data_IF_215010069310
#
_entry.id   IF_215010069310
#
_cell.length_a   1.000
_cell.length_b   1.000
_cell.length_c   1.000
_cell.angle_alpha   90.00
_cell.angle_beta   90.00
_cell.angle_gamma   90.00
#
_symmetry.space_group_name_H-M   'P 1'
#
loop_
_entity.id
_entity.type
_entity.pdbx_description
1 polymer ?
#
# COMPACT_ATOMS: atom_id res chain seq x y z
N UNK A 1 -3.06 33.27 33.63
CA UNK A 1 -2.81 33.86 32.46
C UNK A 1 -3.26 32.56 31.31
N UNK A 2 -3.39 33.32 30.62
CA UNK A 2 -4.29 32.83 29.52
C UNK A 2 -3.02 31.90 28.85
N UNK A 3 -4.17 30.63 28.25
CA UNK A 3 -3.21 29.28 28.25
C UNK A 3 -2.97 29.41 26.51
N UNK A 4 -1.76 29.64 26.11
CA UNK A 4 -0.92 29.47 24.89
C UNK A 4 -0.76 28.10 24.31
N UNK A 5 -1.97 27.46 23.29
CA UNK A 5 -1.26 26.32 23.12
C UNK A 5 0.26 26.25 22.12
N UNK A 6 1.33 25.07 22.49
CA UNK A 6 2.13 24.81 21.90
C UNK A 6 2.26 24.32 20.62
N UNK A 7 2.56 24.93 19.59
CA UNK A 7 2.33 24.43 18.07
C UNK A 7 4.15 24.35 17.75
N UNK A 8 3.94 22.97 16.95
CA UNK A 8 5.10 22.66 16.51
C UNK A 8 5.29 22.96 14.65
N UNK A 9 6.66 23.75 14.16
CA UNK A 9 6.29 24.50 12.86
C UNK A 9 7.81 23.12 12.38
N UNK A 10 7.27 22.24 11.26
CA UNK A 10 8.10 22.42 10.43
C UNK A 10 8.80 22.95 8.84
N UNK A 11 9.50 23.08 8.65
CA UNK A 11 9.96 23.48 7.52
C UNK A 11 10.18 22.42 6.05
N UNK A 12 10.17 21.04 6.42
CA UNK A 12 10.60 19.97 5.66
C UNK A 12 8.84 19.96 5.61
N UNK A 13 8.44 19.18 3.80
CA UNK A 13 6.78 18.67 3.79
C UNK A 13 6.72 17.38 2.96
N UNK A 14 6.24 17.11 3.17
CA UNK A 14 6.15 15.31 2.28
C UNK A 14 5.10 15.90 0.62
N UNK A 15 6.22 15.38 -0.53
CA UNK A 15 5.70 15.69 -1.72
C UNK A 15 4.09 14.78 -2.06
N UNK A 16 3.65 15.65 -2.95
CA UNK A 16 1.97 14.91 -2.96
C UNK A 16 2.31 13.95 -4.36
N UNK A 17 1.80 12.94 -4.03
CA UNK A 17 1.94 11.80 -4.94
C UNK A 17 0.62 11.66 -5.62
N UNK A 18 0.21 11.78 -7.11
CA UNK A 18 -1.00 11.88 -7.44
C UNK A 18 -1.04 10.05 -8.18
N UNK A 19 -2.25 9.67 -8.23
CA UNK A 19 -2.57 8.01 -8.39
C UNK A 19 -3.86 8.16 -9.10
N UNK A 20 -3.70 6.89 -10.55
CA UNK A 20 -5.07 6.81 -11.24
C UNK A 20 -5.24 8.33 -12.11
N UNK A 21 -5.93 8.19 -12.74
CA UNK A 21 -6.63 9.49 -13.29
C UNK A 21 -8.11 9.73 -13.42
N UNK A 22 -8.72 10.50 -14.04
CA UNK A 22 -10.18 11.63 -14.07
C UNK A 22 -10.49 11.92 -12.65
N UNK A 23 -11.81 11.70 -12.29
CA UNK A 23 -12.32 12.52 -11.07
C UNK A 23 -12.18 11.53 -10.04
N UNK A 24 -11.45 10.37 -10.16
CA UNK A 24 -11.57 9.32 -9.36
C UNK A 24 -9.92 8.97 -9.28
N UNK A 25 -9.17 9.94 -9.39
CA UNK A 25 -7.84 9.87 -9.08
C UNK A 25 -7.19 10.51 -7.79
N UNK A 26 -6.53 9.80 -7.02
CA UNK A 26 -6.15 9.94 -5.40
C UNK A 26 -4.71 10.80 -5.35
N UNK A 27 -5.18 11.76 -4.36
CA UNK A 27 -3.49 12.14 -4.02
C UNK A 27 -3.15 12.17 -2.47
N UNK A 28 -2.09 11.48 -2.28
CA UNK A 28 -1.78 11.64 -1.28
C UNK A 28 -0.11 11.89 -0.73
N UNK A 29 -0.14 12.20 0.45
CA UNK A 29 1.22 13.07 0.90
C UNK A 29 0.72 14.40 1.00
N UNK A 30 1.51 15.11 0.77
CA UNK A 30 1.48 16.63 0.82
C UNK A 30 1.47 17.43 2.43
N UNK A 31 1.57 16.86 3.41
CA UNK A 31 1.33 17.20 4.43
C UNK A 31 2.58 17.77 5.04
N UNK A 32 2.77 18.61 5.93
CA UNK A 32 3.74 19.53 7.09
C UNK A 32 3.93 19.48 8.55
N UNK A 33 3.11 18.53 8.95
CA UNK A 33 2.63 18.05 10.38
C UNK A 33 2.55 16.71 10.84
N UNK A 34 3.05 16.36 11.74
CA UNK A 34 2.80 14.65 12.42
C UNK A 34 1.09 14.22 11.97
N UNK A 35 1.16 13.07 11.64
CA UNK A 35 -0.53 12.61 10.96
C UNK A 35 -1.29 12.73 12.06
N UNK A 36 -2.40 13.39 11.78
CA UNK A 36 -3.79 14.22 12.43
C UNK A 36 -3.08 15.18 13.38
N UNK A 37 -2.17 15.63 13.80
CA UNK A 37 -1.97 17.05 14.14
C UNK A 37 -2.15 18.20 13.58
N UNK A 38 -3.72 18.68 13.13
CA UNK A 38 -4.24 19.50 12.38
C UNK A 38 -3.86 21.03 13.08
N UNK A 39 -3.94 21.11 13.97
CA UNK A 39 -3.21 22.31 15.29
C UNK A 39 -2.09 23.21 14.77
N UNK A 40 -1.04 21.86 14.47
CA UNK A 40 0.46 22.68 14.19
C UNK A 40 0.26 22.87 12.47
N UNK A 41 -0.39 22.45 11.55
CA UNK A 41 -0.12 23.44 10.32
C UNK A 41 -1.60 22.55 9.29
N UNK A 42 -0.51 22.38 7.73
CA UNK A 42 -1.86 21.53 7.12
C UNK A 42 -1.73 20.25 7.00
N UNK A 43 -2.16 19.03 7.28
CA UNK A 43 -2.51 17.65 7.29
C UNK A 43 -2.49 17.41 5.52
N UNK A 44 -2.13 18.11 4.84
CA UNK A 44 -2.13 17.89 3.02
C UNK A 44 -3.43 16.97 2.96
N UNK A 45 -3.23 15.74 2.27
CA UNK A 45 -4.28 15.04 1.56
C UNK A 45 -4.56 13.90 2.56
N UNK A 46 -5.84 13.63 3.08
CA UNK A 46 -6.54 12.82 3.81
C UNK A 46 -6.22 11.36 3.51
N UNK A 47 -5.61 10.64 4.18
CA UNK A 47 -4.98 9.05 4.27
C UNK A 47 -6.28 8.16 3.61
N UNK A 48 -5.68 7.44 2.56
CA UNK A 48 -6.23 6.26 1.72
C UNK A 48 -5.74 4.65 1.82
N UNK A 49 -7.02 4.24 1.47
CA UNK A 49 -7.50 3.06 1.91
C UNK A 49 -7.86 2.13 0.62
N UNK A 50 -7.30 0.79 0.76
CA UNK A 50 -7.69 0.08 -0.59
C UNK A 50 -8.03 -1.45 -0.15
N UNK A 51 -8.38 -2.20 -1.29
CA UNK A 51 -8.67 -3.22 -0.79
C UNK A 51 -7.68 -4.25 -1.87
N UNK A 52 -7.41 -5.27 -1.43
CA UNK A 52 -6.11 -5.94 -2.55
C UNK A 52 -7.04 -7.25 -3.02
N UNK A 53 -6.84 -7.81 -4.10
CA UNK A 53 -7.43 -8.69 -4.85
C UNK A 53 -6.18 -9.35 -5.34
N UNK A 54 -6.37 -10.62 -5.87
CA UNK A 54 -5.70 -11.47 -6.98
C UNK A 54 -5.64 -11.66 -8.11
N UNK A 55 -5.47 -12.26 -9.21
CA UNK A 55 -5.43 -12.51 -10.66
C UNK A 55 -5.55 -13.99 -10.71
N UNK A 56 -5.70 -14.31 -9.59
CA UNK A 56 -6.14 -15.97 -9.60
C UNK A 56 -6.64 -16.25 -8.63
N UNK A 57 -7.98 -17.23 -8.57
CA UNK A 57 -8.77 -17.49 -7.47
C UNK A 57 -7.64 -17.73 -5.95
N UNK A 58 -7.99 -16.63 -4.68
CA UNK A 58 -7.31 -17.25 -3.89
C UNK A 58 -7.37 -18.25 -2.74
N UNK A 59 -6.66 -19.30 -3.51
CA UNK A 59 -6.79 -20.38 -2.73
C UNK A 59 -6.10 -20.71 -1.11
N UNK A 60 -5.05 -19.66 -1.15
CA UNK A 60 -4.39 -19.60 0.05
C UNK A 60 -4.86 -18.47 1.20
N UNK A 61 -6.08 -17.72 0.77
CA UNK A 61 -7.03 -17.09 1.79
C UNK A 61 -7.55 -18.39 2.27
N UNK A 62 -8.07 -17.39 3.61
CA UNK A 62 -9.19 -18.14 4.62
C UNK A 62 -10.46 -18.34 4.14
N UNK A 63 -11.07 -19.76 4.10
CA UNK A 63 -12.97 -19.64 4.03
C UNK A 63 -13.81 -18.45 3.90
N UNK A 64 -13.45 -17.39 5.42
CA UNK A 64 -14.36 -16.83 5.17
C UNK A 64 -14.13 -15.69 3.93
N UNK A 65 -12.64 -15.61 3.21
CA UNK A 65 -12.71 -14.45 2.12
C UNK A 65 -13.55 -15.34 0.87
N UNK A 66 -12.81 -16.16 0.95
CA UNK A 66 -13.79 -17.56 0.00
C UNK A 66 -14.92 -17.54 -0.24
N UNK A 67 -15.52 -17.18 0.90
CA UNK A 67 -17.35 -17.01 0.56
C UNK A 67 -17.62 -16.02 0.41
N UNK A 68 -16.60 -14.94 1.31
CA UNK A 68 -17.33 -13.12 1.01
C UNK A 68 -17.26 -12.99 -0.68
N UNK A 69 -15.93 -13.71 -1.12
CA UNK A 69 -16.05 -13.20 -2.79
C UNK A 69 -16.47 -14.08 -3.59
N UNK A 70 -17.24 -15.34 -2.47
CA UNK A 70 -17.55 -16.42 -3.99
C UNK A 70 -17.73 -16.78 -5.44
N UNK A 71 -18.63 -15.28 -5.90
CA UNK A 71 -19.31 -14.84 -6.96
C UNK A 71 -18.01 -14.40 -7.60
N UNK A 72 -17.56 -14.10 -7.39
CA UNK A 72 -16.45 -12.89 -8.02
C UNK A 72 -15.04 -12.93 -8.06
N UNK A 73 -14.30 -14.14 -6.81
CA UNK A 73 -13.15 -14.42 -7.08
C UNK A 73 -12.50 -15.48 -7.72
N UNK A 74 -13.17 -15.84 -8.83
CA UNK A 74 -13.26 -16.39 -10.06
C UNK A 74 -12.55 -15.69 -11.16
N UNK A 75 -12.65 -14.45 -11.42
CA UNK A 75 -12.49 -13.31 -12.46
C UNK A 75 -11.99 -11.92 -11.68
N UNK A 76 -11.08 -11.52 -11.75
CA UNK A 76 -10.14 -10.42 -11.49
C UNK A 76 -11.34 -9.13 -11.79
N UNK A 77 -11.31 -9.32 -12.95
CA UNK A 77 -12.69 -8.21 -12.93
C UNK A 77 -13.84 -8.01 -12.98
N UNK A 78 -14.52 -9.16 -12.49
CA UNK A 78 -15.54 -8.95 -11.37
C UNK A 78 -15.18 -8.76 -10.35
N UNK A 79 -14.35 -8.97 -9.52
CA UNK A 79 -13.71 -9.10 -8.15
C UNK A 79 -13.55 -7.33 -8.32
N UNK A 80 -12.76 -6.86 -8.92
CA UNK A 80 -12.37 -5.49 -9.09
C UNK A 80 -13.67 -4.63 -8.82
N UNK A 81 -14.64 -4.83 -9.98
CA UNK A 81 -15.72 -4.10 -10.02
C UNK A 81 -16.70 -4.38 -8.74
N UNK A 82 -16.56 -5.19 -7.91
CA UNK A 82 -17.45 -5.53 -7.19
C UNK A 82 -16.52 -5.40 -5.72
N UNK A 83 -15.57 -4.72 -5.86
CA UNK A 83 -14.56 -4.02 -5.15
C UNK A 83 -15.52 -2.52 -4.86
N UNK A 84 -14.77 -2.08 -5.94
CA UNK A 84 -15.39 -0.56 -6.49
C UNK A 84 -17.34 -0.33 -5.89
N UNK A 85 -17.85 -1.28 -6.68
CA UNK A 85 -19.40 -1.21 -6.35
C UNK A 85 -19.75 -1.32 -4.63
N UNK A 86 -19.25 -2.46 -3.86
CA UNK A 86 -19.84 -2.57 -2.72
C UNK A 86 -18.81 -2.43 -1.56
N UNK A 87 -17.70 -1.41 -1.79
CA UNK A 87 -17.14 -1.02 -0.39
C UNK A 87 -16.57 0.32 -0.69
N UNK A 88 -15.97 0.63 0.67
CA UNK A 88 -15.30 2.17 0.40
C UNK A 88 -13.77 2.25 0.16
N UNK A 89 -13.27 1.03 -0.52
CA UNK A 89 -11.78 1.35 -1.15
C UNK A 89 -11.51 2.51 -1.53
N UNK A 90 -10.55 3.59 -1.47
CA UNK A 90 -10.16 4.34 -2.66
C UNK A 90 -9.36 3.92 -4.03
N UNK A 91 -8.98 3.14 -3.55
CA UNK A 91 -8.02 2.41 -5.09
C UNK A 91 -8.05 0.48 -4.48
N UNK A 92 -7.68 0.14 -5.43
CA UNK A 92 -7.46 -1.59 -5.89
C UNK A 92 -6.06 -1.91 -5.72
N UNK A 93 -5.87 -2.82 -5.14
CA UNK A 93 -3.85 -3.23 -5.07
C UNK A 93 -4.81 -4.82 -5.65
N UNK A 94 -4.22 -4.98 -6.97
CA UNK A 94 -3.94 -6.44 -7.70
C UNK A 94 -2.60 -6.82 -7.77
N UNK A 95 -3.05 -7.77 -6.99
CA UNK A 95 -1.33 -8.55 -6.97
C UNK A 95 -1.52 -9.67 -7.84
N UNK A 96 -0.62 -9.77 -8.22
CA UNK A 96 -0.22 -10.47 -9.73
C UNK A 96 0.63 -11.84 -9.32
N UNK A 97 -0.20 -12.53 -8.16
CA UNK A 97 0.27 -13.42 -7.86
C UNK A 97 0.17 -14.92 -8.30
N UNK A 98 -0.04 -15.09 -10.01
CA UNK A 98 0.05 -16.17 -10.99
C UNK A 98 1.16 -15.89 -11.70
N UNK A 99 2.05 -15.52 -11.69
CA UNK A 99 3.25 -14.64 -12.09
C UNK A 99 4.45 -15.76 -10.94
N UNK A 100 3.96 -16.03 -9.75
CA UNK A 100 4.98 -16.80 -9.46
C UNK A 100 5.76 -18.30 -9.93
N UNK A 101 7.23 -17.70 -10.07
CA UNK A 101 7.89 -19.00 -10.35
C UNK A 101 7.53 -20.76 -9.92
N UNK A 102 7.26 -20.10 -8.28
CA UNK A 102 6.95 -21.53 -7.67
C UNK A 102 5.83 -22.08 -7.62
N UNK A 103 4.47 -21.13 -7.99
CA UNK A 103 2.62 -21.26 -8.44
C UNK A 103 2.72 -21.75 -9.94
N UNK A 104 1.84 -20.96 -10.45
CA UNK A 104 1.41 -20.91 -12.16
C UNK A 104 2.64 -20.25 -13.08
N UNK A 105 3.54 -19.80 -12.11
CA UNK A 105 4.42 -19.49 -13.41
C UNK A 105 3.84 -18.44 -14.64
N UNK A 106 2.55 -17.83 -14.91
CA UNK A 106 2.17 -17.67 -15.44
C UNK A 106 3.25 -16.55 -16.09
N UNK A 107 3.31 -16.42 -17.30
CA UNK A 107 4.15 -15.41 -18.41
C UNK A 107 3.86 -13.79 -18.01
N UNK A 108 4.76 -12.89 -18.13
CA UNK A 108 4.40 -11.42 -18.05
C UNK A 108 3.14 -10.88 -19.09
N UNK A 109 3.20 -11.58 -19.98
CA UNK A 109 2.12 -10.93 -21.21
C UNK A 109 0.62 -11.58 -21.05
N UNK A 110 0.27 -12.91 -20.11
CA UNK A 110 -0.48 -13.25 -19.67
C UNK A 110 -0.66 -12.21 -18.06
N UNK A 111 -0.13 -12.06 -17.68
CA UNK A 111 -0.31 -11.07 -16.21
C UNK A 111 -0.67 -9.96 -16.75
N UNK A 112 0.13 -9.04 -17.57
CA UNK A 112 -0.04 -7.97 -18.01
C UNK A 112 -1.20 -7.86 -19.03
N UNK A 113 -1.91 -8.81 -19.47
CA UNK A 113 -3.65 -8.68 -20.26
C UNK A 113 -4.53 -8.51 -19.19
N UNK A 114 -4.49 -9.26 -17.56
CA UNK A 114 -4.77 -9.54 -16.73
C UNK A 114 -5.51 -8.11 -16.20
N UNK A 115 -4.12 -7.64 -15.94
CA UNK A 115 -3.79 -6.36 -15.06
C UNK A 115 -4.31 -5.04 -16.29
N UNK A 116 -4.37 -5.12 -17.44
CA UNK A 116 -4.90 -4.37 -18.29
C UNK A 116 -6.51 -4.52 -18.37
N UNK A 117 -7.17 -5.95 -18.27
CA UNK A 117 -8.30 -5.94 -18.32
C UNK A 117 -9.26 -5.06 -17.04
N UNK A 118 -8.24 -5.44 -15.99
CA UNK A 118 -8.64 -5.43 -14.26
C UNK A 118 -8.43 -3.22 -14.64
N UNK A 119 -7.70 -2.40 -15.05
CA UNK A 119 -7.47 -1.13 -14.64
C UNK A 119 -8.51 -0.39 -15.71
N UNK A 120 -8.83 -1.18 -17.15
CA UNK A 120 -9.79 -0.93 -17.88
C UNK A 120 -11.66 -1.04 -17.42
N UNK A 121 -11.39 -1.82 -16.53
CA UNK A 121 -12.95 -1.98 -16.08
C UNK A 121 -13.29 -1.44 -14.58
N UNK A 122 -12.67 -0.67 -13.98
CA UNK A 122 -13.21 0.29 -12.63
C UNK A 122 -12.17 1.60 -12.89
N UNK A 123 -12.99 2.53 -12.19
CA UNK A 123 -13.40 3.74 -12.40
C UNK A 123 -11.65 4.57 -11.08
N UNK A 124 -11.75 3.50 -10.10
CA UNK A 124 -10.83 3.88 -8.75
C UNK A 124 -9.57 3.37 -9.14
N UNK A 125 -8.52 4.25 -8.99
CA UNK A 125 -7.03 3.57 -9.05
C UNK A 125 -7.14 2.51 -9.10
N UNK A 126 -5.67 1.83 -9.49
CA UNK A 126 -5.50 0.37 -9.51
C UNK A 126 -3.86 0.10 -9.40
N UNK A 127 -3.33 -0.21 -8.03
CA UNK A 127 -2.20 -0.84 -8.18
C UNK A 127 -1.94 -1.71 -8.01
N UNK A 128 -0.48 -2.08 -8.59
CA UNK A 128 0.07 -2.97 -9.16
C UNK A 128 0.69 -3.80 -7.91
N UNK A 129 0.56 -5.03 -7.51
CA UNK A 129 1.84 -5.43 -6.78
C UNK A 129 1.88 -6.63 -7.75
N UNK A 130 3.61 -7.57 -7.66
CA UNK A 130 4.21 -8.63 -7.93
C UNK A 130 3.80 -9.23 -7.67
N UNK A 131 4.43 -10.47 -8.01
CA UNK A 131 4.79 -12.30 -6.78
C UNK A 131 5.79 -11.79 -5.96
N UNK A 132 6.06 -11.13 -5.86
CA UNK A 132 7.35 -10.66 -4.54
C UNK A 132 9.08 -11.57 -5.04
N UNK A 133 9.10 -12.19 -6.31
CA UNK A 133 10.46 -12.54 -6.76
C UNK A 133 11.01 -11.76 -7.87
N UNK A 134 11.94 -10.65 -7.06
CA UNK A 134 12.83 -9.93 -8.11
C UNK A 134 13.14 -9.75 -9.16
N UNK A 135 13.25 -10.90 -9.76
CA UNK A 135 13.89 -11.22 -10.84
C UNK A 135 12.62 -11.31 -11.88
N UNK A 136 11.50 -12.26 -11.50
CA UNK A 136 10.11 -12.49 -11.87
C UNK A 136 9.42 -10.60 -12.30
N UNK A 137 9.54 -9.85 -11.24
CA UNK A 137 8.61 -8.86 -10.90
C UNK A 137 9.53 -8.13 -11.55
N UNK A 138 10.54 -8.10 -12.22
CA UNK A 138 11.80 -6.86 -12.96
C UNK A 138 11.15 -7.18 -14.59
N UNK A 139 10.87 -8.48 -15.33
CA UNK A 139 10.40 -8.28 -16.51
C UNK A 139 8.70 -8.54 -16.56
N UNK A 140 7.60 -8.54 -15.37
CA UNK A 140 6.57 -8.43 -15.49
C UNK A 140 6.18 -7.38 -14.94
N UNK A 141 6.92 -6.29 -14.48
CA UNK A 141 6.51 -4.77 -14.38
C UNK A 141 6.96 -4.27 -16.07
N UNK A 142 7.86 -4.65 -16.82
CA UNK A 142 8.06 -4.17 -17.50
C UNK A 142 6.60 -4.53 -18.59
N UNK A 143 6.00 -5.52 -19.29
CA UNK A 143 5.57 -5.60 -19.65
C UNK A 143 3.62 -5.19 -18.61
N UNK A 144 3.24 -5.53 -17.67
CA UNK A 144 2.03 -4.89 -17.49
C UNK A 144 2.00 -3.12 -17.23
N UNK A 145 3.29 -2.78 -16.68
CA UNK A 145 3.70 -0.86 -17.29
C UNK A 145 2.83 -0.42 -18.59
N UNK A 146 3.44 -1.15 -19.84
CA UNK A 146 3.16 -1.13 -21.07
C UNK A 146 1.73 -1.08 -21.10
N UNK A 147 1.09 -2.50 -20.92
CA UNK A 147 -0.57 -2.42 -21.07
C UNK A 147 -1.46 -1.75 -20.23
N UNK A 148 -1.08 -1.34 -19.26
CA UNK A 148 -1.33 -0.39 -18.72
C UNK A 148 -1.27 1.24 -18.56
N UNK A 149 -0.53 1.80 -19.96
CA UNK A 149 0.03 3.09 -19.84
C UNK A 149 -0.76 4.03 -20.20
N UNK A 150 -1.11 5.23 -19.63
CA UNK A 150 -1.99 5.89 -19.54
C UNK A 150 -3.18 5.65 -18.56
N UNK A 151 -2.86 4.91 -17.65
CA UNK A 151 -3.67 5.00 -16.56
C UNK A 151 -2.81 5.48 -14.75
N UNK A 152 -1.74 5.58 -15.09
CA UNK A 152 -1.01 6.14 -13.79
C UNK A 152 -0.94 5.58 -12.96
N UNK A 153 -1.08 4.22 -12.87
CA UNK A 153 -0.68 3.25 -11.74
C UNK A 153 0.62 2.98 -11.26
N UNK A 154 0.38 3.11 -9.59
CA UNK A 154 1.33 2.59 -8.60
C UNK A 154 1.85 0.88 -8.64
N UNK A 155 3.04 0.84 -8.95
CA UNK A 155 3.84 -0.27 -8.87
C UNK A 155 4.95 -0.64 -7.51
N UNK A 156 4.01 -2.07 -7.10
CA UNK A 156 5.07 -2.47 -5.52
C UNK A 156 5.38 -3.31 -5.78
N UNK A 157 6.72 -3.45 -6.27
CA UNK A 157 7.77 -2.15 -5.97
C UNK A 157 9.16 -3.07 -6.33
N UNK A 158 9.70 -1.43 -6.59
CA UNK A 158 11.33 -1.74 -6.49
C UNK A 158 11.77 -1.92 -4.98
N UNK A 159 12.67 -2.76 -5.52
CA UNK A 159 14.05 -3.26 -4.24
C UNK A 159 15.01 -2.66 -4.29
N UNK A 160 15.79 -3.26 -3.67
CA UNK A 160 17.66 -2.58 -4.02
C UNK A 160 17.92 -3.66 -4.67
N UNK A 161 17.39 -4.85 -5.15
CA UNK A 161 17.72 -5.52 -5.94
C UNK A 161 17.39 -5.51 -7.62
N UNK A 162 16.10 -4.77 -8.21
CA UNK A 162 15.42 -4.41 -9.02
C UNK A 162 14.95 -3.00 -9.47
N UNK A 163 15.46 -2.82 -8.41
CA UNK A 163 15.25 -0.96 -9.17
C UNK A 163 15.37 -0.48 -10.04
N UNK A 164 16.74 -0.53 -10.43
CA UNK A 164 17.04 -0.10 -11.83
C UNK A 164 15.45 -0.64 -13.13
N UNK A 165 15.49 -1.93 -13.00
CA UNK A 165 14.62 -2.30 -14.14
C UNK A 165 12.76 -2.08 -13.80
N UNK A 166 12.53 -1.91 -12.75
CA UNK A 166 11.17 -1.56 -11.85
C UNK A 166 10.88 0.45 -12.14
N UNK A 167 11.98 0.95 -11.68
CA UNK A 167 11.97 2.36 -11.76
C UNK A 167 12.03 2.46 -13.04
N UNK A 168 12.73 1.85 -14.35
CA UNK A 168 12.64 2.35 -15.31
C UNK A 168 11.25 1.60 -16.42
N UNK A 169 10.98 0.82 -15.96
CA UNK A 169 9.71 0.28 -16.53
C UNK A 169 8.24 1.23 -16.12
N UNK A 170 8.31 1.30 -14.78
CA UNK A 170 7.43 2.05 -14.36
C UNK A 170 7.05 3.49 -14.47
N UNK A 171 8.16 4.26 -14.37
CA UNK A 171 8.08 5.51 -14.18
C UNK A 171 9.05 6.29 -15.07
N UNK A 172 9.84 5.66 -15.89
CA UNK A 172 10.54 6.46 -17.45
C UNK A 172 10.17 5.64 -18.24
N UNK A 173 10.02 4.63 -18.67
CA UNK A 173 9.15 4.21 -20.15
C UNK A 173 7.77 4.91 -19.81
N UNK A 174 6.91 4.95 -18.89
CA UNK A 174 5.73 4.93 -18.90
C UNK A 174 6.03 6.20 -17.53
N UNK A 175 4.41 6.68 -17.64
CA UNK A 175 4.22 7.82 -16.37
C UNK A 175 3.56 7.19 -15.53
N UNK A 176 3.76 6.11 -14.90
CA UNK A 176 3.11 5.97 -13.54
C UNK A 176 3.78 5.75 -12.32
N UNK A 177 3.97 5.26 -11.23
CA UNK A 177 4.20 5.68 -10.00
C UNK A 177 5.28 4.59 -9.70
N UNK A 178 6.27 4.51 -8.94
CA UNK A 178 6.61 3.34 -8.21
C UNK A 178 7.26 3.51 -6.61
N UNK A 179 6.76 2.26 -5.79
CA UNK A 179 6.63 2.23 -4.66
C UNK A 179 8.32 1.88 -4.41
N UNK A 180 8.66 2.28 -3.34
CA UNK A 180 10.22 2.03 -3.15
C UNK A 180 10.36 1.23 -1.56
N UNK A 181 10.86 0.15 -1.63
CA UNK A 181 10.38 -1.44 -0.43
C UNK A 181 11.92 -1.10 -0.25
N UNK A 182 11.84 -1.03 1.14
CA UNK A 182 12.90 -1.41 2.32
C UNK A 182 12.75 -1.59 3.33
N UNK A 183 13.41 -2.74 4.24
CA UNK A 183 13.32 -3.28 5.19
C UNK A 183 13.00 -3.09 6.79
N UNK A 184 12.25 -2.35 7.29
CA UNK A 184 11.58 -1.25 8.04
C UNK A 184 13.07 -0.66 8.69
N UNK A 185 14.23 0.00 7.71
CA UNK A 185 15.16 0.72 8.25
C UNK A 185 15.27 1.81 7.44
N UNK A 186 15.47 3.14 7.93
CA UNK A 186 15.24 4.57 7.42
C UNK A 186 16.52 4.41 6.28
N UNK A 187 17.93 4.15 7.07
CA UNK A 187 18.88 4.14 6.10
C UNK A 187 18.93 3.39 4.49
N UNK A 188 18.14 2.38 4.57
CA UNK A 188 18.02 1.29 3.70
C UNK A 188 16.82 2.17 2.67
N UNK A 189 15.20 2.38 3.53
CA UNK A 189 14.75 3.67 2.74
C UNK A 189 14.91 4.78 2.12
N UNK A 190 16.04 5.67 2.59
CA UNK A 190 17.17 6.61 2.25
C UNK A 190 17.71 6.33 0.96
N UNK A 191 18.58 5.23 1.15
CA UNK A 191 19.35 4.67 -0.09
C UNK A 191 18.41 4.57 -1.46
N UNK A 192 17.88 3.54 -1.11
CA UNK A 192 16.61 3.09 -2.12
C UNK A 192 16.20 4.61 -2.58
N UNK A 193 16.18 5.44 -2.11
CA UNK A 193 15.26 6.65 -3.10
C UNK A 193 16.19 7.83 -3.44
N UNK A 194 17.37 7.81 -2.96
CA UNK A 194 19.00 8.30 -3.77
C UNK A 194 18.65 7.35 -5.05
N UNK A 195 18.93 6.06 -4.99
CA UNK A 195 19.09 4.95 -6.30
C UNK A 195 17.88 5.46 -7.07
N UNK A 196 16.99 5.25 -6.94
CA UNK A 196 15.75 5.90 -8.02
C UNK A 196 15.68 7.54 -8.30
N UNK A 197 16.35 8.05 -7.84
CA UNK A 197 16.31 9.72 -8.08
C UNK A 197 18.11 10.21 -8.77
N UNK A 198 18.69 9.12 -8.98
CA UNK A 198 20.02 8.89 -9.47
C UNK A 198 20.23 8.20 -10.81
N UNK A 199 18.61 7.13 -10.92
CA UNK A 199 18.34 6.81 -12.45
C UNK A 199 17.34 7.60 -13.31
N UNK A 200 16.88 8.73 -12.28
CA UNK A 200 16.42 9.67 -12.90
C UNK A 200 14.84 9.74 -12.58
N UNK A 201 14.06 8.79 -11.61
CA UNK A 201 12.87 8.87 -11.04
C UNK A 201 12.71 9.91 -10.61
N UNK A 202 11.41 10.94 -10.46
CA UNK A 202 10.93 12.18 -10.15
C UNK A 202 10.94 11.67 -8.37
N UNK A 203 10.72 12.80 -7.60
CA UNK A 203 10.42 12.13 -6.26
C UNK A 203 9.10 12.33 -6.16
N UNK A 204 7.95 12.98 -6.98
CA UNK A 204 6.69 12.89 -7.15
C UNK A 204 5.72 11.94 -7.83
N UNK A 205 7.05 10.78 -8.14
CA UNK A 205 6.62 9.52 -8.94
C UNK A 205 7.35 8.42 -7.57
N UNK A 206 7.15 9.29 -6.76
CA UNK A 206 7.99 7.82 -5.55
C UNK A 206 7.29 7.31 -4.38
N UNK A 207 6.56 6.39 -3.97
CA UNK A 207 5.97 6.13 -2.83
C UNK A 207 6.82 5.44 -2.09
N UNK A 208 7.11 5.77 -0.86
CA UNK A 208 8.11 4.52 -0.14
C UNK A 208 6.79 3.51 0.50
N UNK A 209 7.42 2.57 0.31
CA UNK A 209 6.88 0.79 1.37
C UNK A 209 8.00 0.58 2.67
N UNK A 210 7.78 1.11 3.81
CA UNK A 210 8.75 1.12 4.27
C UNK A 210 9.15 -0.33 5.37
N UNK A 211 8.15 -1.22 4.34
CA UNK A 211 8.18 -2.45 5.18
C UNK A 211 7.24 -2.48 6.22
N UNK A 212 6.33 -3.51 6.55
CA UNK A 212 4.84 -3.85 7.16
C UNK A 212 5.60 -5.24 8.25
N UNK A 213 4.34 -4.84 9.12
CA UNK A 213 4.15 -6.21 10.39
C UNK A 213 3.17 -5.86 10.88
N UNK A 214 2.52 -6.86 11.52
CA UNK A 214 1.73 -7.13 12.12
C UNK A 214 1.52 -6.86 13.31
N UNK A 215 0.73 -6.04 14.25
CA UNK A 215 0.76 -5.79 15.48
C UNK A 215 1.41 -7.22 16.91
N UNK A 216 1.89 -7.11 17.27
CA UNK A 216 2.34 -8.06 18.04
C UNK A 216 3.50 -8.80 17.41
N UNK A 217 3.96 -8.61 16.40
CA UNK A 217 4.99 -9.43 15.32
C UNK A 217 6.10 -8.08 14.95
N UNK A 218 6.40 -7.54 15.83
CA UNK A 218 7.90 -6.63 15.51
C UNK A 218 7.22 -5.20 15.11
N UNK A 219 6.21 -4.67 15.07
CA UNK A 219 5.17 -3.31 14.68
C UNK A 219 6.31 -2.26 15.17
N UNK A 220 6.43 -2.60 16.30
CA UNK A 220 7.20 -1.67 17.27
C UNK A 220 8.38 -0.73 16.31
N UNK A 221 9.06 -2.00 15.61
CA UNK A 221 10.04 -1.57 14.62
C UNK A 221 9.59 -0.85 13.49
N UNK A 222 8.61 -0.92 13.14
CA UNK A 222 8.13 -0.23 11.81
C UNK A 222 7.25 1.48 12.40
N UNK A 223 6.78 0.91 13.50
CA UNK A 223 6.40 2.13 14.14
C UNK A 223 7.50 3.19 14.17
N UNK A 224 8.78 2.69 15.05
CA UNK A 224 10.00 3.71 15.62
C UNK A 224 10.66 4.25 14.41
N UNK A 225 10.30 3.25 12.76
CA UNK A 225 11.12 3.33 11.37
C UNK A 225 10.17 5.17 11.41
N UNK A 226 8.67 4.23 11.03
CA UNK A 226 8.03 5.75 10.80
C UNK A 226 8.23 7.21 11.39
N UNK A 227 8.57 6.84 12.76
CA UNK A 227 8.61 8.14 13.37
C UNK A 227 9.96 8.80 12.91
N UNK A 228 10.95 8.23 12.60
CA UNK A 228 12.63 8.81 12.06
C UNK A 228 12.40 9.36 11.05
N UNK A 229 11.80 8.67 9.91
CA UNK A 229 11.30 9.01 8.71
C UNK A 229 10.75 10.50 8.87
N UNK A 230 9.65 10.24 9.95
CA UNK A 230 8.95 11.78 9.67
C UNK A 230 9.63 13.05 10.09
N UNK A 231 10.36 12.59 11.28
CA UNK A 231 10.72 13.39 11.69
C UNK A 231 12.69 13.96 10.91
N UNK A 232 12.90 13.23 10.04
CA UNK A 232 13.73 13.58 9.43
C UNK A 232 13.42 14.24 8.32
N UNK A 233 12.30 13.97 7.56
CA UNK A 233 11.59 14.47 6.79
C UNK A 233 11.04 15.53 6.64
N UNK A 234 10.32 15.87 7.78
CA UNK A 234 10.10 17.63 8.70
C UNK A 234 10.79 18.44 9.72
N UNK A 235 11.68 17.81 10.28
CA UNK A 235 12.53 18.56 11.37
C UNK A 235 14.23 19.13 10.26
N UNK A 236 14.57 17.74 10.15
CA UNK A 236 15.74 17.81 9.18
C UNK A 236 15.92 18.27 7.67
N UNK A 237 14.46 18.62 7.46
CA UNK A 237 14.31 18.57 6.20
C UNK A 237 15.12 17.85 5.07
N UNK A 238 15.06 16.67 5.33
CA UNK A 238 15.99 15.63 4.28
C UNK A 238 14.64 15.26 3.24
N UNK A 239 14.91 15.59 2.23
CA UNK A 239 14.37 15.26 0.78
C UNK A 239 14.15 14.29 0.47
N UNK A 240 15.26 13.32 1.20
CA UNK A 240 15.46 11.90 0.62
C UNK A 240 14.30 10.71 1.12
N UNK A 241 13.51 11.81 2.44
CA UNK A 241 12.70 11.06 3.11
C UNK A 241 11.43 12.00 3.01
N UNK A 242 11.18 12.58 2.39
CA UNK A 242 9.68 13.41 1.66
C UNK A 242 9.16 13.03 1.04
N UNK A 243 9.34 11.57 0.92
CA UNK A 243 7.82 11.19 0.05
C UNK A 243 6.61 10.18 1.06
N UNK A 244 5.33 10.17 0.10
CA UNK A 244 4.33 9.76 1.09
C UNK A 244 4.87 8.01 1.47
N UNK A 245 4.19 7.64 2.22
CA UNK A 245 4.35 6.18 2.92
C UNK A 245 3.25 5.15 2.05
N UNK A 246 3.13 3.96 1.68
CA UNK A 246 2.36 3.10 1.73
C UNK A 246 2.49 1.76 2.60
N UNK A 247 1.79 1.25 2.82
CA UNK A 247 1.97 0.40 4.03
C UNK A 247 0.76 -1.01 3.45
N UNK A 248 1.35 -2.34 2.89
CA UNK A 248 0.84 -3.35 2.58
C UNK A 248 0.65 -3.96 4.03
N UNK A 249 -0.71 -3.62 4.73
CA UNK A 249 -0.85 -4.61 6.04
C UNK A 249 -1.93 -5.86 5.72
N UNK A 250 -2.80 -6.16 4.71
CA UNK A 250 -2.81 -7.46 4.41
C UNK A 250 -2.13 -8.75 4.46
N UNK A 251 -0.65 -7.85 3.54
CA UNK A 251 0.02 -8.88 3.73
C UNK A 251 0.68 -9.83 4.86
N UNK A 252 0.50 -9.17 6.02
CA UNK A 252 1.28 -9.28 7.26
C UNK A 252 -0.04 -10.03 8.38
N UNK A 253 -1.20 -9.42 8.32
CA UNK A 253 -1.90 -9.80 9.12
C UNK A 253 -2.70 -10.82 8.94
N UNK A 254 -2.93 -12.11 7.84
CA UNK A 254 -3.98 -12.72 7.60
C UNK A 254 -2.95 -13.84 7.63
N UNK A 255 -1.77 -13.39 7.67
CA UNK A 255 -1.05 -14.70 8.37
C UNK A 255 -0.66 -15.83 9.75
N UNK A 256 -0.81 -14.29 10.48
CA UNK A 256 -0.44 -14.39 12.01
C UNK A 256 -1.00 -15.82 12.41
N UNK A 257 -0.72 -16.00 14.07
CA UNK A 257 -1.50 -16.60 14.73
C UNK A 257 -2.81 -16.66 14.59
N UNK A 258 -2.95 -15.41 15.28
CA UNK A 258 -4.23 -14.57 15.65
C UNK A 258 -5.30 -14.85 14.60
N UNK A 259 -4.73 -14.61 13.35
CA UNK A 259 -5.73 -14.69 12.48
C UNK A 259 -6.22 -15.39 11.87
N UNK A 260 -5.08 -16.82 12.23
CA UNK A 260 -5.65 -18.37 11.19
C UNK A 260 -5.77 -19.43 12.15
N UNK A 261 -5.67 -19.20 13.85
CA UNK A 261 -5.81 -20.43 14.63
C UNK A 261 -7.24 -20.80 15.02
N UNK A 262 -7.56 -21.89 14.76
CA UNK A 262 -9.27 -22.35 14.73
C UNK A 262 -9.30 -21.77 16.46
N UNK A 263 -11.02 -22.07 16.37
CA UNK A 263 -11.51 -22.08 17.73
C UNK A 263 -11.06 -23.72 19.00
N UNK A 264 -10.75 -24.79 17.77
CA UNK A 264 -10.41 -26.16 18.33
C UNK A 264 -8.95 -25.71 19.14
N UNK A 265 -8.33 -25.25 18.50
CA UNK A 265 -6.86 -25.41 18.85
C UNK A 265 -6.69 -23.89 19.88
N UNK A 266 -7.28 -23.04 20.04
CA UNK A 266 -7.01 -21.56 20.40
C UNK A 266 -8.79 -21.44 21.40
N UNK A 267 -8.95 -21.83 21.86
CA UNK A 267 -10.96 -21.96 22.49
C UNK A 267 -11.09 -20.28 23.04
N UNK A 268 -9.84 -19.75 23.70
CA UNK A 268 -10.34 -18.47 24.50
C UNK A 268 -10.21 -17.81 23.39
N UNK A 269 -9.51 -17.17 22.18
CA UNK A 269 -9.66 -16.31 21.57
C UNK A 269 -10.70 -16.49 20.71
N UNK A 270 -12.02 -17.20 20.81
CA UNK A 270 -12.81 -16.76 20.05
C UNK A 270 -12.81 -16.53 18.95
N UNK A 271 -14.13 -16.23 17.95
CA UNK A 271 -14.01 -15.86 16.43
C UNK A 271 -12.70 -15.80 15.56
N UNK A 272 -12.42 -16.49 14.88
CA UNK A 272 -11.22 -16.62 14.24
C UNK A 272 -11.35 -14.92 12.78
N UNK A 273 -13.03 -15.31 12.24
CA UNK A 273 -12.74 -13.50 11.44
C UNK A 273 -12.82 -12.84 11.76
N UNK A 274 -13.28 -12.63 13.25
CA UNK A 274 -13.55 -11.50 13.69
C UNK A 274 -12.32 -10.89 14.25
N UNK A 275 -11.30 -11.76 14.84
CA UNK A 275 -9.79 -11.79 15.09
C UNK A 275 -8.98 -11.24 14.31
N UNK A 276 -9.07 -12.09 12.92
CA UNK A 276 -8.08 -11.18 11.73
C UNK A 276 -8.67 -9.88 11.20
N UNK A 277 -10.00 -9.81 11.58
CA UNK A 277 -10.95 -7.62 11.05
C UNK A 277 -9.84 -6.94 12.28
N UNK A 278 -9.59 -7.69 13.33
CA UNK A 278 -9.29 -6.76 14.47
C UNK A 278 -7.56 -7.00 14.20
N UNK A 279 -7.09 -7.72 14.12
CA UNK A 279 -5.56 -7.74 13.66
C UNK A 279 -5.58 -6.81 12.44
N UNK A 280 -6.37 -7.11 11.51
CA UNK A 280 -6.02 -5.97 10.24
C UNK A 280 -6.30 -4.45 10.47
N UNK A 281 -7.61 -3.92 11.55
CA UNK A 281 -7.46 -3.09 11.81
C UNK A 281 -6.81 -2.44 12.50
N UNK A 282 -6.05 -2.97 14.04
CA UNK A 282 -5.20 -2.35 14.81
C UNK A 282 -3.60 -2.21 14.10
N UNK A 283 -3.49 -3.28 13.02
CA UNK A 283 -2.22 -2.71 12.22
C UNK A 283 -2.09 -1.58 11.33
N UNK A 284 -3.68 -1.49 10.55
CA UNK A 284 -3.83 -0.54 9.59
C UNK A 284 -3.74 0.70 10.92
N UNK A 285 -4.64 1.24 11.81
CA UNK A 285 -4.67 2.34 12.60
C UNK A 285 -3.43 2.79 13.25
N UNK A 286 -2.24 2.05 13.22
CA UNK A 286 -1.31 2.03 14.24
C UNK A 286 -0.61 2.65 12.78
N UNK A 287 -0.46 2.05 11.52
CA UNK A 287 0.55 2.38 10.13
C UNK A 287 0.52 3.66 10.23
N UNK A 288 -0.90 3.98 10.00
CA UNK A 288 -1.90 5.99 9.72
C UNK A 288 -1.38 6.58 10.55
N UNK A 289 -1.45 6.09 11.82
CA UNK A 289 -1.06 6.69 13.15
C UNK A 289 0.62 7.24 12.95
N UNK A 290 1.28 6.27 12.68
CA UNK A 290 2.71 6.18 12.93
C UNK A 290 3.15 6.94 11.27
N UNK A 291 2.30 6.85 10.16
CA UNK A 291 2.43 7.97 9.29
C UNK A 291 1.93 7.61 8.09
N UNK A 292 1.88 6.62 7.68
CA UNK A 292 1.31 6.05 6.40
C UNK A 292 -0.01 6.64 5.93
N UNK A 293 0.72 7.14 4.26
CA UNK A 293 -0.37 7.90 4.12
C UNK A 293 -1.41 7.09 3.29
N UNK A 294 -1.01 5.89 3.47
CA UNK A 294 -2.14 5.00 2.46
C UNK A 294 -1.88 3.34 3.07
N UNK A 295 -3.06 2.80 3.01
CA UNK A 295 -3.23 1.33 3.72
C UNK A 295 -3.62 0.46 2.62
N UNK A 296 -2.99 -0.67 2.61
CA UNK A 296 -3.83 -1.70 1.85
C UNK A 296 -4.33 -3.13 2.56
N UNK A 297 -5.68 -3.12 2.74
CA UNK A 297 -6.32 -3.94 3.46
C UNK A 297 -6.60 -5.14 2.42
N UNK A 298 -7.66 -6.13 2.82
CA UNK A 298 -8.67 -7.27 2.16
C UNK A 298 -9.89 -7.38 2.66
N UNK A 299 -10.23 -7.03 3.92
CA UNK A 299 -11.42 -6.81 4.46
C UNK A 299 -12.44 -5.73 4.60
N UNK A 300 -13.62 -5.68 3.56
CA UNK A 300 -14.08 -4.88 3.97
C UNK A 300 -14.50 -3.84 5.26
N UNK A 301 -14.94 -4.64 6.06
CA UNK A 301 -15.14 -3.70 7.77
C UNK A 301 -13.97 -3.04 8.13
N UNK A 302 -12.74 -3.99 7.52
CA UNK A 302 -11.49 -3.16 8.26
C UNK A 302 -11.35 -1.68 7.50
N UNK A 303 -11.60 -2.11 6.35
CA UNK A 303 -11.96 -0.71 4.99
C UNK A 303 -12.51 -0.06 5.96
N UNK A 304 -14.07 -0.27 6.03
CA UNK A 304 -15.12 0.63 6.67
C UNK A 304 -14.64 1.25 8.36
N UNK A 305 -14.15 0.68 9.23
CA UNK A 305 -13.99 0.84 10.41
C UNK A 305 -12.21 2.15 10.38
N UNK A 306 -11.45 1.34 9.13
CA UNK A 306 -10.80 2.57 9.42
C UNK A 306 -10.47 3.65 8.49
N UNK A 307 -12.13 3.65 7.38
CA UNK A 307 -12.28 5.01 7.15
C UNK A 307 -13.10 5.80 7.99
N UNK A 308 -13.88 4.98 9.02
CA UNK A 308 -14.51 6.01 9.59
C UNK A 308 -13.66 6.52 10.85
N UNK A 309 -12.56 5.81 10.99
CA UNK A 309 -11.34 6.48 11.88
C UNK A 309 -10.37 7.48 11.42
N UNK A 310 -10.03 7.43 10.44
CA UNK A 310 -9.73 8.60 9.73
C UNK A 310 -10.32 9.52 9.50
N UNK A 311 -11.57 9.92 8.99
CA UNK A 311 -12.56 10.86 9.14
C UNK A 311 -13.02 11.27 10.28
N UNK A 312 -13.17 10.91 11.45
CA UNK A 312 -13.12 11.29 13.03
C UNK A 312 -11.56 12.04 13.44
N UNK A 313 -10.35 12.29 12.38
CA UNK A 313 -9.31 12.57 13.18
C UNK A 313 -8.43 13.36 11.89
N UNK A 314 -9.49 13.62 10.48
CA UNK A 314 -8.59 14.08 9.80
C UNK A 314 -9.46 15.84 9.80
#
# INVERSE_FOLDING_TARGET
MAFKMSVQKYSGKISEVEIGTGEKAIKIGGENILPFYNFDGNGGNTQKIGIEITDIYPEGWSDAFKEMYKDVCDCPVKWAKHVEENTKADFICLKLESADPNGLDKTPEECAEVAKKVVEAVSVPVIIAGCGNHEKDAKLFEKVAQAVDGHNCLFLSATEDNYKAVGAAASMAYSHKVSAESSVDINLAKQLNVLLGQLGVKSENIVMNIGSSAVGYGYEYVASTMDRIRLAAFGQNDKTLQMPIITPVSKETWNVKESIASVEDEPAWGCVEKRGIAMEISTAASALVGGSNAVILRHPESVETIKELVSALA
#
